data_IF_571652880084
#
_entry.id   IF_571652880084
#
_cell.length_a   1.000
_cell.length_b   1.000
_cell.length_c   1.000
_cell.angle_alpha   90.00
_cell.angle_beta   90.00
_cell.angle_gamma   90.00
#
_symmetry.space_group_name_H-M   'P 1'
#
loop_
_entity.id
_entity.type
_entity.pdbx_description
1 polymer ?
#
# COMPACT_ATOMS: atom_id res chain seq x y z
N UNK A 1 30.66 -88.15 54.13
CA UNK A 1 29.48 -88.09 53.78
C UNK A 1 29.49 -86.45 54.05
N UNK A 2 29.23 -85.79 52.48
CA UNK A 2 28.69 -84.95 51.94
C UNK A 2 29.08 -83.50 52.14
N UNK A 3 29.27 -82.46 51.52
CA UNK A 3 29.07 -82.20 50.50
C UNK A 3 29.52 -80.89 50.41
N UNK A 4 29.68 -79.96 49.26
CA UNK A 4 29.87 -78.54 48.80
C UNK A 4 28.73 -78.26 48.68
N UNK A 5 28.92 -76.35 48.66
CA UNK A 5 28.37 -75.28 48.03
C UNK A 5 28.32 -74.00 49.14
N UNK A 6 28.89 -72.97 48.00
CA UNK A 6 29.06 -72.18 46.67
C UNK A 6 28.08 -71.01 46.69
N UNK A 7 28.60 -70.42 46.85
CA UNK A 7 27.78 -68.79 46.22
C UNK A 7 26.24 -67.97 46.58
N UNK A 8 26.14 -67.38 45.87
CA UNK A 8 26.48 -65.78 44.99
C UNK A 8 26.95 -64.77 46.32
N UNK A 9 28.15 -64.05 46.55
CA UNK A 9 28.39 -62.94 45.57
C UNK A 9 27.29 -61.11 45.12
N UNK A 10 27.42 -60.83 45.95
CA UNK A 10 26.90 -59.32 45.75
C UNK A 10 27.58 -58.34 44.63
N UNK A 11 27.36 -59.42 43.65
CA UNK A 11 27.91 -58.95 42.15
C UNK A 11 27.05 -58.50 41.31
N UNK A 12 25.33 -57.60 41.34
CA UNK A 12 24.71 -57.17 40.68
C UNK A 12 23.82 -56.34 41.75
N UNK A 13 23.97 -54.84 41.20
CA UNK A 13 22.83 -53.77 41.47
C UNK A 13 23.35 -52.41 41.44
N UNK A 14 24.92 -52.34 41.54
CA UNK A 14 25.56 -51.02 41.52
C UNK A 14 26.72 -50.59 40.36
N UNK A 15 26.06 -51.21 39.18
CA UNK A 15 26.75 -50.66 37.78
C UNK A 15 25.45 -49.66 36.64
N UNK A 16 25.59 -48.84 37.03
CA UNK A 16 24.62 -47.70 36.02
C UNK A 16 24.49 -46.79 36.66
N UNK A 17 25.68 -45.65 37.14
CA UNK A 17 25.52 -44.43 37.57
C UNK A 17 27.14 -43.63 37.16
N UNK A 18 26.99 -43.73 35.77
CA UNK A 18 27.94 -42.95 34.88
C UNK A 18 27.28 -42.06 33.48
N UNK A 19 27.27 -40.76 33.52
CA UNK A 19 27.00 -40.65 32.57
C UNK A 19 25.40 -39.96 32.33
N UNK A 20 25.20 -38.83 33.63
CA UNK A 20 24.21 -37.55 33.33
C UNK A 20 24.54 -36.40 32.50
N UNK A 21 25.05 -36.82 30.98
CA UNK A 21 25.20 -35.78 30.16
C UNK A 21 24.07 -34.92 30.73
N UNK A 22 24.58 -34.00 31.30
CA UNK A 22 23.39 -32.68 31.36
C UNK A 22 23.64 -32.17 29.16
N UNK A 23 22.62 -32.75 28.67
CA UNK A 23 22.38 -32.04 28.00
C UNK A 23 21.82 -30.74 27.78
N UNK A 24 22.36 -29.52 28.37
CA UNK A 24 21.92 -28.47 28.01
C UNK A 24 21.84 -28.47 26.27
N UNK A 25 20.40 -29.12 25.98
CA UNK A 25 19.64 -28.93 24.97
C UNK A 25 19.18 -27.13 24.94
N UNK A 26 20.56 -26.24 24.41
CA UNK A 26 19.90 -25.26 23.90
C UNK A 26 18.89 -25.12 23.65
N UNK A 27 17.86 -24.71 24.09
CA UNK A 27 16.97 -24.09 23.39
C UNK A 27 17.65 -23.06 22.44
N UNK A 28 17.88 -23.85 21.01
CA UNK A 28 18.64 -22.63 20.13
C UNK A 28 17.42 -21.96 19.56
N UNK A 29 17.57 -21.03 20.02
CA UNK A 29 16.27 -19.84 20.06
C UNK A 29 16.94 -19.65 18.10
N UNK A 30 15.55 -20.27 17.14
CA UNK A 30 15.88 -20.14 16.26
C UNK A 30 15.68 -18.73 15.72
N UNK A 31 16.77 -18.44 14.48
CA UNK A 31 17.39 -17.18 14.52
C UNK A 31 16.05 -16.67 13.66
N UNK A 32 15.18 -15.84 14.64
CA UNK A 32 13.96 -14.82 13.86
C UNK A 32 14.52 -13.99 13.45
N UNK A 33 14.09 -13.50 12.09
CA UNK A 33 14.37 -12.30 11.29
C UNK A 33 14.12 -11.04 12.14
N UNK A 34 14.79 -10.23 11.89
CA UNK A 34 14.56 -9.01 12.99
C UNK A 34 15.07 -7.51 12.09
N UNK A 35 14.48 -6.36 12.37
CA UNK A 35 14.88 -4.88 11.35
C UNK A 35 16.39 -5.42 11.22
N UNK A 36 17.37 -5.44 12.39
CA UNK A 36 18.37 -5.41 12.52
C UNK A 36 19.35 -6.06 11.48
N UNK A 37 18.47 -7.05 11.11
CA UNK A 37 19.12 -8.35 10.13
C UNK A 37 18.62 -7.81 8.54
N UNK A 38 18.04 -6.91 8.48
CA UNK A 38 17.57 -6.65 7.16
C UNK A 38 18.42 -5.11 6.87
N UNK A 39 19.11 -5.58 5.82
CA UNK A 39 19.47 -3.79 4.90
C UNK A 39 18.88 -3.51 4.09
N UNK A 40 18.75 -2.10 3.79
CA UNK A 40 17.67 -1.38 2.80
C UNK A 40 19.11 -0.59 1.77
N UNK A 41 19.14 -0.45 0.89
CA UNK A 41 20.05 0.40 -0.30
C UNK A 41 19.20 0.60 -0.99
N UNK A 42 19.80 1.81 -1.40
CA UNK A 42 19.21 2.32 -3.00
C UNK A 42 17.86 2.68 -2.84
N UNK A 43 17.87 3.33 -1.94
CA UNK A 43 15.87 3.90 -2.00
C UNK A 43 15.82 5.26 -2.59
N UNK A 44 15.18 5.29 -3.30
CA UNK A 44 14.49 6.08 -4.03
C UNK A 44 12.89 6.36 -3.88
N UNK A 45 12.62 7.75 -4.28
CA UNK A 45 11.02 8.27 -4.40
C UNK A 45 10.82 9.56 -5.52
N UNK A 46 10.33 9.65 -6.11
CA UNK A 46 10.42 10.65 -7.31
C UNK A 46 8.78 10.51 -7.60
N UNK A 47 8.76 12.33 -8.43
CA UNK A 47 7.40 12.38 -9.17
C UNK A 47 8.34 12.34 -10.44
N UNK A 48 7.73 12.11 -11.35
CA UNK A 48 8.19 12.50 -13.35
C UNK A 48 7.79 14.13 -12.85
N UNK A 49 8.61 14.56 -13.80
CA UNK A 49 9.30 15.86 -14.01
C UNK A 49 8.14 16.48 -14.97
N UNK A 50 6.87 16.06 -15.47
CA UNK A 50 6.08 16.56 -16.59
C UNK A 50 4.55 17.12 -16.00
N UNK A 51 4.43 17.82 -16.34
CA UNK A 51 2.75 18.31 -16.29
C UNK A 51 1.63 17.15 -16.31
N UNK A 52 0.68 17.59 -15.75
CA UNK A 52 -0.57 16.54 -15.87
C UNK A 52 -1.13 17.02 -16.77
N UNK A 53 -1.32 15.56 -18.03
CA UNK A 53 -1.50 15.84 -19.54
C UNK A 53 -3.48 15.64 -19.33
N UNK A 54 -3.83 16.86 -19.98
CA UNK A 54 -5.35 16.78 -20.71
C UNK A 54 -5.84 16.24 -21.76
N UNK A 55 -6.73 15.37 -21.74
CA UNK A 55 -7.09 14.38 -22.78
C UNK A 55 -8.05 14.54 -23.11
N UNK A 56 -8.57 15.52 -23.91
CA UNK A 56 -9.82 16.30 -24.78
C UNK A 56 -10.87 15.67 -25.75
N UNK A 57 -10.22 14.25 -25.89
CA UNK A 57 -10.83 13.51 -26.91
C UNK A 57 -11.83 13.03 -27.26
N UNK A 58 -12.71 12.53 -26.18
CA UNK A 58 -14.14 12.08 -25.83
C UNK A 58 -15.27 13.47 -25.81
N UNK A 59 -16.23 13.19 -26.16
CA UNK A 59 -17.53 14.18 -26.44
C UNK A 59 -18.27 13.83 -25.05
N UNK A 60 -18.10 12.72 -24.07
CA UNK A 60 -18.39 12.48 -23.07
C UNK A 60 -18.06 12.53 -21.60
N UNK A 61 -16.68 12.42 -22.01
CA UNK A 61 -15.75 12.82 -20.97
C UNK A 61 -14.45 13.59 -20.81
N UNK A 62 -14.06 14.24 -19.90
CA UNK A 62 -12.39 14.96 -19.96
C UNK A 62 -11.96 13.59 -19.39
N UNK A 63 -10.63 13.13 -19.84
CA UNK A 63 -9.53 12.65 -19.05
C UNK A 63 -8.26 13.36 -18.98
N UNK A 64 -7.36 13.24 -17.69
CA UNK A 64 -6.39 13.69 -17.25
C UNK A 64 -5.28 12.49 -16.81
N UNK A 65 -3.86 12.72 -17.23
CA UNK A 65 -3.19 11.56 -16.97
C UNK A 65 -1.94 12.50 -15.98
N UNK A 66 -1.91 12.15 -14.70
CA UNK A 66 -0.87 12.73 -13.73
C UNK A 66 0.67 12.45 -14.22
N UNK A 67 1.34 12.52 -13.50
CA UNK A 67 2.66 12.53 -13.72
C UNK A 67 2.55 11.07 -12.53
N UNK A 68 3.54 9.98 -12.87
CA UNK A 68 3.84 8.78 -12.32
C UNK A 68 4.67 9.13 -11.16
N UNK A 69 3.94 8.93 -10.03
CA UNK A 69 4.68 8.60 -8.35
C UNK A 69 6.09 7.51 -9.34
N UNK A 70 7.03 7.08 -8.61
CA UNK A 70 7.86 5.95 -8.44
C UNK A 70 8.63 6.02 -7.10
N UNK A 71 8.44 4.76 -6.69
CA UNK A 71 9.58 4.53 -5.39
C UNK A 71 10.45 3.19 -5.82
N UNK A 72 10.84 2.82 -5.38
CA UNK A 72 12.71 1.62 -5.32
C UNK A 72 12.79 1.65 -4.55
N UNK A 73 13.40 0.37 -4.15
CA UNK A 73 14.51 0.35 -3.20
C UNK A 73 15.21 -1.47 -2.97
N UNK A 74 16.81 -0.97 -3.04
CA UNK A 74 16.98 -2.77 -3.07
C UNK A 74 17.30 -2.69 -1.59
N UNK A 75 17.00 -4.12 -0.99
CA UNK A 75 16.74 -4.99 0.02
C UNK A 75 17.71 -6.18 0.19
N UNK A 76 18.17 -6.36 1.48
CA UNK A 76 19.20 -7.45 1.62
C UNK A 76 18.38 -8.41 2.63
N UNK A 77 17.74 -8.97 2.45
CA UNK A 77 17.34 -10.43 3.68
C UNK A 77 17.92 -11.07 3.95
N UNK A 78 18.08 -11.37 5.42
CA UNK A 78 18.76 -12.44 5.81
C UNK A 78 18.43 -13.82 5.73
N UNK A 79 19.84 -15.11 5.48
CA UNK A 79 19.12 -16.95 5.54
C UNK A 79 17.40 -16.78 5.97
N UNK A 80 16.40 -16.92 5.42
CA UNK A 80 15.23 -17.65 5.56
C UNK A 80 15.32 -18.63 6.31
N UNK A 81 14.79 -19.14 7.51
CA UNK A 81 14.64 -20.37 8.16
C UNK A 81 13.46 -20.90 7.53
N UNK A 82 13.67 -22.61 7.83
CA UNK A 82 12.72 -23.70 7.22
C UNK A 82 11.51 -23.41 7.51
N UNK A 83 10.55 -23.57 6.56
CA UNK A 83 9.30 -23.17 7.03
C UNK A 83 8.54 -21.81 7.07
N UNK A 84 9.34 -21.00 7.14
CA UNK A 84 9.21 -19.51 6.23
C UNK A 84 9.04 -19.21 4.96
N UNK A 85 7.75 -17.93 5.22
CA UNK A 85 7.57 -17.33 3.61
C UNK A 85 7.75 -16.12 4.60
N UNK A 86 8.65 -14.86 3.60
CA UNK A 86 8.46 -13.65 3.64
C UNK A 86 8.24 -12.40 2.70
N UNK A 87 7.58 -12.03 2.30
CA UNK A 87 7.37 -11.08 1.24
C UNK A 87 7.98 -9.82 1.28
N UNK A 88 8.94 -9.26 0.57
CA UNK A 88 9.08 -7.63 0.89
C UNK A 88 8.45 -6.71 -0.38
N UNK A 89 7.42 -5.67 0.29
CA UNK A 89 7.36 -5.20 -0.71
C UNK A 89 6.72 -3.47 -0.45
N UNK A 90 5.98 -3.16 -1.18
CA UNK A 90 5.35 -1.76 -0.69
C UNK A 90 3.71 -1.92 -0.71
N UNK A 91 3.50 -1.49 0.36
CA UNK A 91 2.02 -1.03 0.68
C UNK A 91 1.77 0.39 1.25
N UNK A 92 0.92 1.16 0.52
CA UNK A 92 0.42 2.42 0.29
C UNK A 92 -1.10 2.42 0.61
N UNK A 93 -0.85 3.82 1.52
CA UNK A 93 -2.73 4.39 1.70
C UNK A 93 -2.87 5.45 1.94
N UNK A 94 -4.24 6.08 1.54
CA UNK A 94 -4.77 7.32 1.31
C UNK A 94 -4.92 7.58 2.33
N UNK A 95 -4.48 9.19 2.92
CA UNK A 95 -4.64 9.82 4.33
C UNK A 95 -5.48 11.36 4.03
N UNK A 96 -5.24 11.45 3.21
CA UNK A 96 -6.42 12.56 2.46
C UNK A 96 -6.99 12.43 1.06
N UNK A 97 -8.42 12.79 1.00
CA UNK A 97 -8.85 12.90 -0.14
C UNK A 97 -9.58 13.99 -0.53
N UNK A 98 -9.22 15.00 -1.35
CA UNK A 98 -10.31 15.89 -1.86
C UNK A 98 -9.97 15.59 -3.92
N UNK A 99 -11.37 15.46 -4.03
CA UNK A 99 -11.93 15.30 -5.57
C UNK A 99 -12.83 16.02 -5.66
N UNK A 100 -13.57 16.83 -6.11
CA UNK A 100 -14.40 18.03 -6.54
C UNK A 100 -14.38 18.07 -8.06
N UNK A 101 -15.61 18.32 -8.70
CA UNK A 101 -15.86 18.15 -10.05
C UNK A 101 -17.42 19.50 -9.93
N UNK A 102 -16.99 20.50 -10.00
CA UNK A 102 -17.51 21.87 -10.31
C UNK A 102 -18.61 21.79 -12.27
N UNK A 103 -19.91 22.53 -11.68
CA UNK A 103 -20.71 22.33 -12.66
C UNK A 103 -20.90 23.87 -12.92
N UNK A 104 -20.79 24.93 -12.48
CA UNK A 104 -21.12 26.07 -12.46
C UNK A 104 -21.96 26.16 -11.55
N UNK A 105 -23.05 26.66 -11.45
CA UNK A 105 -24.28 27.31 -10.55
C UNK A 105 -24.94 26.06 -9.78
N UNK A 106 -24.74 25.25 -10.93
CA UNK A 106 -25.93 24.08 -10.97
C UNK A 106 -25.55 23.33 -9.64
N UNK A 107 -24.17 23.32 -9.54
CA UNK A 107 -23.58 21.98 -8.27
C UNK A 107 -22.26 21.90 -8.44
N UNK A 108 -21.73 20.85 -7.58
CA UNK A 108 -20.50 19.77 -7.37
C UNK A 108 -20.97 18.54 -7.34
N UNK A 109 -20.06 17.51 -8.13
CA UNK A 109 -19.77 16.08 -7.97
C UNK A 109 -18.56 15.82 -7.16
N UNK A 110 -18.16 14.95 -5.86
CA UNK A 110 -17.04 14.52 -5.66
C UNK A 110 -17.42 13.33 -5.15
N UNK A 111 -15.58 12.56 -5.55
CA UNK A 111 -15.51 11.20 -4.74
C UNK A 111 -14.68 11.55 -3.15
N UNK A 112 -15.36 10.76 -2.59
CA UNK A 112 -15.27 10.49 -1.25
C UNK A 112 -14.80 9.66 -0.79
N UNK A 113 -13.81 9.53 0.33
CA UNK A 113 -13.78 8.34 1.14
C UNK A 113 -14.62 9.04 2.92
N UNK A 114 -15.52 8.08 2.73
CA UNK A 114 -16.25 8.75 3.58
C UNK A 114 -15.88 8.35 5.47
N UNK A 115 -15.21 7.38 5.98
CA UNK A 115 -14.53 7.02 7.00
C UNK A 115 -13.43 7.83 7.01
N UNK A 116 -12.49 8.42 5.96
CA UNK A 116 -11.47 9.07 6.56
C UNK A 116 -12.21 10.52 6.16
N UNK A 117 -12.97 11.11 5.69
CA UNK A 117 -13.26 12.45 5.80
C UNK A 117 -14.18 12.81 7.07
N UNK A 118 -14.52 11.51 7.56
CA UNK A 118 -15.42 11.79 8.90
C UNK A 118 -14.19 11.49 10.53
N UNK A 119 -12.94 11.08 10.01
CA UNK A 119 -11.60 10.97 11.12
C UNK A 119 -12.20 9.90 11.37
N UNK A 120 -12.68 8.92 10.81
CA UNK A 120 -13.31 7.62 11.90
C UNK A 120 -11.91 6.39 11.78
N UNK A 121 -10.98 6.70 10.56
CA UNK A 121 -9.93 6.11 10.03
C UNK A 121 -8.88 7.28 9.77
N UNK A 122 -7.59 6.75 9.70
CA UNK A 122 -6.10 7.52 9.59
C UNK A 122 -6.12 7.59 7.97
N UNK A 123 -6.16 6.53 7.90
CA UNK A 123 -5.69 5.93 6.42
C UNK A 123 -6.77 4.66 5.64
N UNK A 124 -6.85 4.91 4.34
CA UNK A 124 -7.12 3.60 3.89
C UNK A 124 -6.41 3.04 3.14
N UNK A 125 -6.44 1.68 2.95
CA UNK A 125 -5.98 0.86 2.07
C UNK A 125 -5.78 1.22 0.31
N UNK A 126 -4.75 1.49 -0.34
CA UNK A 126 -4.77 1.55 -1.78
C UNK A 126 -4.05 0.19 -2.26
N UNK A 127 -4.67 -1.20 -1.46
CA UNK A 127 -4.30 -2.50 -2.49
C UNK A 127 -5.14 -2.32 -3.40
N UNK A 128 -4.61 -3.48 -4.87
CA UNK A 128 -5.16 -4.01 -5.80
C UNK A 128 -6.12 -4.76 -5.78
N UNK A 129 -6.70 -4.55 -4.63
CA UNK A 129 -7.90 -5.32 -4.30
C UNK A 129 -8.09 -7.01 -3.99
N UNK A 130 -6.69 -7.49 -4.23
CA UNK A 130 -6.76 -9.05 -4.42
C UNK A 130 -5.65 -9.36 -3.51
N UNK A 131 -4.31 -8.78 -3.17
CA UNK A 131 -3.34 -9.25 -2.70
C UNK A 131 -3.05 -8.09 -1.85
N UNK A 132 -3.77 -8.01 -0.39
CA UNK A 132 -3.65 -7.69 0.46
C UNK A 132 -2.58 -8.15 1.84
N UNK A 133 -2.31 -6.75 2.02
CA UNK A 133 -2.22 -5.58 1.80
C UNK A 133 -1.13 -4.59 0.92
N UNK A 134 -1.02 -6.03 -0.39
CA UNK A 134 0.52 -4.96 -1.32
C UNK A 134 -0.20 -4.06 -2.41
N UNK A 135 0.04 -2.94 -2.60
CA UNK A 135 0.16 -2.40 -3.57
C UNK A 135 -0.47 -2.58 -4.70
N UNK A 136 0.75 -3.81 -5.25
CA UNK A 136 0.37 -5.17 -6.63
C UNK A 136 1.23 -5.77 -5.72
N UNK A 137 1.72 -6.84 -7.09
CA UNK A 137 1.88 -7.99 -6.88
C UNK A 137 3.22 -8.62 -7.96
N UNK A 138 3.73 -7.55 -8.82
CA UNK A 138 4.21 -7.56 -9.63
C UNK A 138 5.93 -7.28 -9.34
N UNK A 139 6.32 -6.20 -9.88
CA UNK A 139 7.84 -5.44 -9.44
C UNK A 139 7.92 -4.60 -7.66
N UNK A 140 6.23 -4.62 -7.27
CA UNK A 140 5.61 -4.35 -6.26
C UNK A 140 6.28 -5.05 -4.73
N UNK A 141 6.73 -6.69 -4.65
CA UNK A 141 6.36 -7.43 -3.95
C UNK A 141 7.59 -8.87 -4.66
N UNK A 142 8.42 -8.94 -4.21
CA UNK A 142 9.03 -10.19 -3.53
C UNK A 142 8.94 -11.24 -2.56
N UNK A 143 8.78 -12.16 -2.99
CA UNK A 143 8.56 -13.65 -2.13
C UNK A 143 9.69 -14.34 -1.94
N UNK A 144 10.65 -14.30 -1.14
CA UNK A 144 11.15 -15.70 -0.45
C UNK A 144 10.89 -16.91 0.71
N UNK A 145 11.35 -17.90 -0.16
CA UNK A 145 10.67 -19.12 0.79
C UNK A 145 12.07 -19.75 1.06
N UNK A 146 12.11 -19.87 2.68
CA UNK A 146 12.94 -20.69 3.39
C UNK A 146 12.87 -22.49 3.35
N UNK A 147 13.92 -22.97 3.78
CA UNK A 147 15.08 -22.44 3.87
C UNK A 147 15.89 -21.88 3.06
N UNK A 148 16.73 -20.50 3.22
CA UNK A 148 17.92 -20.27 2.38
C UNK A 148 18.88 -20.14 3.00
N UNK A 149 20.10 -20.77 2.60
CA UNK A 149 21.77 -20.54 3.35
C UNK A 149 22.21 -18.97 3.30
N UNK A 150 22.07 -18.02 2.41
CA UNK A 150 22.50 -17.41 1.90
C UNK A 150 21.87 -15.97 2.02
N UNK A 151 22.44 -14.79 2.45
CA UNK A 151 21.09 -13.27 2.35
C UNK A 151 20.88 -13.73 1.11
N UNK A 152 19.68 -12.73 0.63
CA UNK A 152 19.01 -12.72 -0.62
C UNK A 152 19.04 -11.20 -0.78
N UNK A 153 19.74 -10.62 -1.90
CA UNK A 153 19.68 -9.20 -2.20
C UNK A 153 18.16 -9.56 -3.57
N UNK A 154 17.39 -8.22 -3.05
CA UNK A 154 16.28 -7.98 -4.22
C UNK A 154 16.31 -6.58 -4.41
N UNK A 155 15.53 -6.31 -5.32
CA UNK A 155 14.71 -4.83 -6.00
C UNK A 155 13.23 -4.94 -5.78
N UNK A 156 12.76 -3.93 -5.65
CA UNK A 156 11.24 -3.82 -5.23
C UNK A 156 10.97 -2.65 -6.01
N UNK A 157 9.55 -2.11 -7.07
CA UNK A 157 9.46 -0.93 -7.22
C UNK A 157 8.17 -0.86 -7.24
N UNK A 158 7.55 0.26 -7.15
CA UNK A 158 6.30 0.63 -7.45
C UNK A 158 5.96 2.00 -8.82
N UNK A 159 5.09 1.77 -9.02
CA UNK A 159 4.73 3.20 -9.75
C UNK A 159 3.07 3.63 -9.29
N UNK A 160 2.96 4.83 -9.50
CA UNK A 160 1.10 5.03 -9.39
C UNK A 160 1.34 6.82 -10.22
N UNK A 161 -0.13 6.43 -10.78
CA UNK A 161 -0.47 7.43 -11.61
C UNK A 161 -2.07 7.74 -11.24
N UNK A 162 -3.01 8.98 -11.49
CA UNK A 162 -4.31 9.11 -11.73
C UNK A 162 -4.39 9.26 -12.84
N UNK A 163 -5.37 8.49 -13.51
CA UNK A 163 -5.78 8.71 -15.26
C UNK A 163 -7.41 8.35 -14.76
N UNK A 164 -8.06 9.41 -14.41
CA UNK A 164 -9.81 9.05 -13.89
C UNK A 164 -10.34 9.99 -15.19
N UNK A 165 -11.91 9.22 -15.82
CA UNK A 165 -12.33 10.13 -16.47
C UNK A 165 -13.79 10.74 -15.64
N UNK A 166 -14.09 11.86 -16.19
CA UNK A 166 -14.93 13.02 -15.57
C UNK A 166 -15.63 13.28 -16.58
N UNK A 167 -16.88 13.13 -16.41
CA UNK A 167 -18.25 13.51 -17.48
C UNK A 167 -18.36 15.00 -17.19
N UNK A 168 -18.49 15.61 -18.57
CA UNK A 168 -18.76 16.67 -19.14
C UNK A 168 -20.01 17.42 -18.60
N UNK A 169 -21.20 16.69 -18.34
CA UNK A 169 -22.72 16.54 -18.57
C UNK A 169 -22.57 16.39 -16.23
N UNK A 170 -23.48 17.04 -16.09
CA UNK A 170 -24.21 16.70 -14.52
C UNK A 170 -24.53 15.23 -14.15
N UNK A 171 -24.08 14.51 -13.09
CA UNK A 171 -23.69 12.97 -13.54
C UNK A 171 -25.19 12.23 -13.25
N UNK A 172 -26.37 12.96 -12.59
CA UNK A 172 -27.40 12.80 -12.12
C UNK A 172 -28.40 13.02 -13.35
N UNK A 173 -28.03 14.25 -14.44
CA UNK A 173 -28.71 14.53 -15.62
C UNK A 173 -28.45 13.46 -17.08
N UNK A 174 -30.26 13.48 -17.28
CA UNK A 174 -30.18 12.50 -18.85
C UNK A 174 -29.79 13.42 -19.68
N UNK A 175 -29.35 14.51 -19.69
CA UNK A 175 -28.77 15.34 -20.59
C UNK A 175 -27.03 15.11 -20.80
N UNK A 176 -26.66 15.63 -21.93
CA UNK A 176 -25.49 15.50 -22.67
C UNK A 176 -24.61 16.53 -22.96
N UNK A 177 -25.06 17.61 -22.12
CA UNK A 177 -25.19 19.40 -22.35
C UNK A 177 -23.42 19.36 -21.46
N UNK A 178 -22.26 19.60 -22.05
CA UNK A 178 -21.44 20.21 -21.25
C UNK A 178 -21.60 21.24 -20.11
N UNK A 179 -21.47 20.61 -18.95
CA UNK A 179 -21.57 21.88 -17.71
C UNK A 179 -20.78 21.84 -16.82
N UNK A 180 -19.49 20.76 -16.76
CA UNK A 180 -18.47 20.77 -16.26
C UNK A 180 -17.50 22.53 -16.18
N UNK A 181 -16.94 23.05 -14.85
CA UNK A 181 -16.37 24.44 -15.07
C UNK A 181 -15.22 24.13 -14.39
N UNK A 182 -14.99 23.34 -13.46
CA UNK A 182 -13.83 23.12 -12.97
C UNK A 182 -13.35 21.52 -12.20
N UNK A 183 -12.45 21.29 -12.30
CA UNK A 183 -12.05 20.08 -11.40
C UNK A 183 -10.45 19.98 -10.39
N UNK A 184 -10.43 20.35 -9.30
CA UNK A 184 -10.18 19.95 -7.97
C UNK A 184 -9.72 19.15 -7.15
N UNK A 185 -8.70 18.37 -7.26
CA UNK A 185 -8.30 16.84 -7.03
C UNK A 185 -6.94 16.91 -5.86
N UNK A 186 -6.59 16.90 -4.57
CA UNK A 186 -5.73 16.85 -3.80
C UNK A 186 -5.72 15.53 -3.14
N UNK A 187 -4.67 15.04 -3.07
CA UNK A 187 -5.07 13.53 -2.33
C UNK A 187 -3.25 13.52 -1.69
N UNK A 188 -3.37 12.61 -0.72
CA UNK A 188 -1.82 12.92 0.24
C UNK A 188 -1.69 11.29 0.56
N UNK A 189 -1.03 10.90 0.26
CA UNK A 189 -0.44 8.87 0.61
C UNK A 189 0.75 8.54 2.01
N UNK A 190 0.51 7.91 2.09
CA UNK A 190 2.14 7.18 2.88
C UNK A 190 2.07 5.63 1.99
N UNK A 191 3.53 5.65 1.66
CA UNK A 191 3.78 4.68 1.27
C UNK A 191 4.94 3.80 2.01
N UNK A 192 4.82 2.48 2.15
CA UNK A 192 6.06 2.00 3.35
C UNK A 192 6.18 0.68 2.57
N UNK A 193 7.75 0.42 2.69
CA UNK A 193 8.67 -0.46 2.45
C UNK A 193 8.23 -1.62 3.16
N UNK A 194 7.72 -2.82 3.17
CA UNK A 194 7.73 -3.98 4.38
C UNK A 194 8.42 -5.36 4.35
N UNK A 195 8.77 -5.61 4.94
CA UNK A 195 8.84 -7.37 5.34
C UNK A 195 7.67 -8.08 6.24
N UNK A 196 7.08 -9.02 5.53
CA UNK A 196 6.27 -9.25 6.18
C UNK A 196 6.48 -10.83 5.93
N UNK A 197 5.89 -11.59 7.17
CA UNK A 197 5.73 -13.04 7.27
C UNK A 197 4.49 -13.69 7.02
N UNK A 198 4.16 -14.59 5.52
CA UNK A 198 3.00 -14.79 5.09
C UNK A 198 2.22 -15.19 6.25
N UNK A 199 3.51 -16.41 6.85
CA UNK A 199 2.08 -17.22 8.28
C UNK A 199 2.13 -16.53 9.56
N UNK A 200 2.70 -15.86 9.90
CA UNK A 200 2.95 -15.08 11.32
C UNK A 200 1.92 -13.84 11.09
N UNK A 201 2.06 -13.57 10.11
CA UNK A 201 1.73 -11.74 9.42
C UNK A 201 2.39 -10.46 10.55
N UNK A 202 3.66 -11.46 11.32
CA UNK A 202 4.67 -10.34 11.29
C UNK A 202 5.30 -9.16 10.56
N UNK A 203 5.41 -8.03 10.95
CA UNK A 203 5.40 -7.16 9.82
C UNK A 203 6.90 -6.34 10.49
N UNK A 204 7.59 -5.87 9.41
CA UNK A 204 8.87 -4.88 9.75
C UNK A 204 8.60 -3.98 8.79
N UNK A 205 8.49 -2.58 9.44
CA UNK A 205 8.89 -1.74 8.22
C UNK A 205 9.88 -0.62 8.08
N UNK A 206 10.86 -1.00 6.86
CA UNK A 206 11.49 -1.10 6.32
C UNK A 206 11.91 0.55 6.10
N UNK A 207 11.14 1.02 4.84
CA UNK A 207 11.37 2.81 5.01
C UNK A 207 9.74 3.32 4.71
N UNK A 208 10.00 4.44 5.18
CA UNK A 208 8.16 5.33 4.92
C UNK A 208 8.72 6.74 3.95
N UNK A 209 7.61 6.29 3.31
CA UNK A 209 7.54 7.43 2.06
C UNK A 209 6.78 8.33 2.01
N UNK A 210 6.11 9.46 2.41
CA UNK A 210 5.04 10.35 2.01
C UNK A 210 5.05 11.08 0.91
N UNK A 211 3.92 11.16 -0.31
CA UNK A 211 3.57 11.85 -0.87
C UNK A 211 2.17 12.41 -1.59
N UNK A 212 2.01 12.99 -2.16
CA UNK A 212 0.98 14.31 -2.59
C UNK A 212 0.43 14.40 -4.04
N UNK A 213 -0.37 14.64 -4.64
CA UNK A 213 -0.78 14.88 -5.87
C UNK A 213 -1.52 15.91 -6.06
N UNK A 214 -1.64 17.05 -6.42
CA UNK A 214 -2.58 17.91 -7.02
C UNK A 214 -2.85 18.14 -8.32
N UNK A 215 -4.07 18.40 -8.54
CA UNK A 215 -4.81 19.04 -9.62
C UNK A 215 -5.90 20.01 -9.83
N UNK A 216 -5.66 21.00 -10.36
CA UNK A 216 -6.07 21.84 -10.70
C UNK A 216 -6.03 22.56 -12.07
N UNK A 217 -8.07 21.87 -12.41
CA UNK A 217 -8.45 22.46 -14.15
C UNK A 217 -9.51 22.87 -14.39
N UNK A 218 -9.35 24.33 -14.92
CA UNK A 218 -10.18 25.24 -15.67
C UNK A 218 -10.76 24.60 -16.37
N UNK A 219 -12.24 24.68 -16.70
CA UNK A 219 -12.89 24.18 -18.03
C UNK A 219 -14.01 25.41 -17.96
N UNK A 220 -13.81 25.66 -19.72
CA UNK A 220 -14.83 26.09 -20.37
C UNK A 220 -15.77 25.48 -21.15
N UNK A 221 -16.86 25.31 -21.03
CA UNK A 221 -17.87 24.59 -21.08
C UNK A 221 -18.02 25.15 -23.01
N UNK A 222 -18.55 26.27 -22.67
CA UNK A 222 -18.71 26.65 -24.37
C UNK A 222 -17.85 26.97 -25.60
N UNK A 223 -16.23 26.85 -25.27
CA UNK A 223 -15.47 26.02 -26.05
C UNK A 223 -15.53 24.83 -26.88
N UNK A 224 -15.57 24.57 -28.16
CA UNK A 224 -15.46 23.19 -28.84
C UNK A 224 -14.33 22.19 -27.93
N UNK A 225 -14.57 21.07 -28.52
CA UNK A 225 -14.21 20.15 -27.86
C UNK A 225 -12.61 20.13 -28.57
N UNK A 226 -11.32 19.65 -27.59
CA UNK A 226 -10.42 20.25 -27.92
C UNK A 226 -9.28 21.14 -27.47
N UNK A 227 -10.57 21.89 -26.55
CA UNK A 227 -10.24 23.45 -26.26
C UNK A 227 -10.73 23.67 -24.71
N UNK A 228 -11.54 23.01 -24.46
CA UNK A 228 -12.51 23.92 -23.15
C UNK A 228 -11.73 23.74 -22.19
N UNK A 229 -10.88 22.67 -21.99
CA UNK A 229 -9.24 22.23 -20.74
C UNK A 229 -8.55 23.05 -20.94
N UNK A 230 -8.33 23.55 -19.48
CA UNK A 230 -6.10 23.81 -18.87
C UNK A 230 -6.50 23.78 -17.74
N UNK A 231 -4.89 23.39 -17.62
CA UNK A 231 -4.17 22.94 -16.23
C UNK A 231 -3.87 24.60 -15.65
N UNK A 232 -4.41 24.75 -14.71
CA UNK A 232 -4.40 26.03 -13.85
C UNK A 232 -3.28 26.07 -12.64
N UNK A 233 -3.42 24.61 -12.12
CA UNK A 233 -2.40 24.56 -10.80
C UNK A 233 -0.91 24.23 -11.13
N UNK A 234 -0.45 24.00 -9.99
CA UNK A 234 0.93 23.48 -10.47
C UNK A 234 1.24 22.83 -11.81
N UNK A 235 2.46 23.07 -12.55
CA UNK A 235 3.07 22.77 -13.89
C UNK A 235 3.52 21.13 -13.06
N UNK A 236 3.97 21.79 -12.19
CA UNK A 236 4.94 20.38 -11.68
C UNK A 236 4.73 19.95 -10.18
N UNK A 237 4.79 18.72 -9.63
CA UNK A 237 4.59 17.78 -8.62
C UNK A 237 5.58 18.14 -7.24
N UNK A 238 5.31 18.43 -5.76
CA UNK A 238 6.13 18.76 -5.03
C UNK A 238 6.62 16.90 -5.03
N UNK A 239 8.11 16.81 -5.07
CA UNK A 239 8.61 15.89 -4.83
C UNK A 239 8.13 14.82 -3.86
N UNK A 240 8.31 13.11 -3.53
CA UNK A 240 8.06 12.58 -2.17
C UNK A 240 9.10 13.35 -1.38
N UNK A 241 8.74 13.16 -0.15
CA UNK A 241 9.67 12.67 1.10
C UNK A 241 10.20 11.30 1.93
N UNK A 242 10.74 10.81 1.71
CA UNK A 242 11.45 9.93 2.37
C UNK A 242 11.50 10.21 3.79
N UNK A 243 11.15 9.24 4.49
CA UNK A 243 11.39 9.79 6.06
C UNK A 243 12.54 9.38 6.68
N UNK A 244 13.15 9.93 7.57
CA UNK A 244 14.34 9.03 8.48
C UNK A 244 14.29 8.11 9.77
N UNK A 245 12.50 8.30 9.67
CA UNK A 245 12.05 7.17 10.85
C UNK A 245 11.02 6.50 10.27
N UNK A 246 10.53 5.37 10.79
CA UNK A 246 9.49 4.69 10.11
C UNK A 246 8.37 4.76 11.21
N UNK A 247 7.26 5.15 10.48
CA UNK A 247 5.87 4.94 10.59
C UNK A 247 5.13 4.13 10.71
N UNK A 248 4.25 3.98 11.92
CA UNK A 248 3.45 2.55 12.28
C UNK A 248 2.26 2.42 11.08
N UNK A 249 2.14 1.84 10.48
CA UNK A 249 1.05 1.13 9.65
C UNK A 249 0.04 1.29 10.25
N UNK A 250 -0.97 2.29 10.03
CA UNK A 250 -2.37 2.20 10.59
C UNK A 250 -3.35 0.53 10.40
N UNK A 251 -3.81 0.15 11.19
CA UNK A 251 -4.75 -1.25 10.94
C UNK A 251 -5.53 -1.31 9.63
N UNK A 252 -6.48 -0.03 9.20
CA UNK A 252 -7.23 0.12 8.17
C UNK A 252 -6.31 -0.07 7.05
N UNK A 253 -5.25 0.63 6.73
CA UNK A 253 -4.40 0.18 5.71
C UNK A 253 -3.62 -1.11 5.32
N UNK A 254 -4.24 -2.02 6.12
CA UNK A 254 -3.45 -3.26 5.59
C UNK A 254 -4.68 -4.41 5.21
N UNK A 255 -5.78 -3.87 4.89
CA UNK A 255 -7.27 -4.78 5.03
C UNK A 255 -8.03 -4.10 4.03
N UNK A 256 -9.05 -5.14 4.01
CA UNK A 256 -10.41 -4.10 3.17
C UNK A 256 -10.83 -3.50 3.51
N UNK A 257 -11.59 -2.31 3.64
CA UNK A 257 -11.82 -1.93 1.35
C UNK A 257 -10.75 -1.36 1.21
N UNK A 258 -10.05 -1.57 -0.53
CA UNK A 258 -9.10 -0.10 -0.70
C UNK A 258 -9.63 1.08 -1.19
N UNK A 259 -9.19 1.94 -1.51
CA UNK A 259 -9.69 3.09 -1.68
C UNK A 259 -10.95 3.33 -2.76
N UNK A 260 -10.66 2.06 -4.00
CA UNK A 260 -11.32 2.17 -5.09
C UNK A 260 -12.92 1.74 -4.76
N UNK A 261 -13.00 0.72 -3.74
CA UNK A 261 -14.07 0.20 -3.64
C UNK A 261 -14.75 1.08 -1.97
N UNK A 262 -13.62 1.34 -1.32
CA UNK A 262 -13.98 2.48 -0.25
C UNK A 262 -14.89 3.63 -0.85
N UNK A 263 -14.29 4.25 -1.96
CA UNK A 263 -14.90 5.29 -2.67
C UNK A 263 -16.33 5.36 -2.47
N UNK A 264 -17.25 6.70 -2.89
CA UNK A 264 -18.11 7.23 -3.23
C UNK A 264 -18.58 8.10 -3.98
N UNK A 265 -19.35 8.23 -5.05
CA UNK A 265 -19.41 9.71 -6.24
C UNK A 265 -20.85 10.46 -5.49
N UNK A 266 -20.63 11.46 -4.61
CA UNK A 266 -21.35 12.57 -4.06
C UNK A 266 -21.99 13.36 -5.08
N UNK A 267 -23.43 13.43 -5.48
CA UNK A 267 -23.93 14.75 -5.92
C UNK A 267 -24.02 15.81 -4.86
N UNK A 268 -23.91 17.32 -5.25
CA UNK A 268 -24.44 18.12 -4.27
C UNK A 268 -24.78 19.23 -5.21
N UNK A 269 -26.39 19.07 -4.99
CA UNK A 269 -26.98 20.54 -5.92
C UNK A 269 -26.03 21.66 -5.07
N UNK A 270 -26.80 22.90 -5.59
CA UNK A 270 -26.59 23.73 -4.86
C UNK A 270 -28.11 24.83 -4.55
N UNK A 271 -29.25 23.61 -4.58
CA UNK A 271 -30.50 23.57 -4.45
C UNK A 271 -30.66 22.04 -3.67
N UNK A 272 -31.80 21.71 -2.97
CA UNK A 272 -32.19 20.28 -2.31
C UNK A 272 -30.91 19.56 -2.04
N UNK A 273 -31.06 18.34 -1.47
CA UNK A 273 -30.25 17.26 -0.34
C UNK A 273 -29.00 17.08 -1.46
N UNK A 274 -28.74 16.44 -0.76
CA UNK A 274 -27.45 15.53 -1.68
C UNK A 274 -27.39 14.02 -1.84
N UNK A 275 -26.66 13.66 -2.71
CA UNK A 275 -27.38 12.52 -3.24
C UNK A 275 -26.12 11.98 -3.45
N UNK A 276 -25.98 10.32 -3.37
CA UNK A 276 -24.94 9.44 -3.96
C UNK A 276 -25.67 8.72 -4.91
N UNK A 277 -24.70 9.40 -6.13
CA UNK A 277 -24.51 8.88 -7.40
C UNK A 277 -24.07 7.16 -7.34
N UNK A 278 -23.07 6.95 -6.63
CA UNK A 278 -21.86 5.80 -7.25
C UNK A 278 -21.83 5.50 -5.63
N UNK A 279 -22.44 4.23 -4.91
CA UNK A 279 -22.37 3.35 -3.45
C UNK A 279 -20.93 3.15 -3.72
N UNK A 280 -20.11 2.71 -2.24
CA UNK A 280 -19.36 2.22 -2.28
C UNK A 280 -19.11 0.25 -2.94
N UNK A 281 -18.32 -0.11 -3.04
CA UNK A 281 -18.38 -1.73 -3.31
C UNK A 281 -18.92 -2.43 -2.33
#
# INVERSE_FOLDING_TARGET
MSRYHCLPSLLSLIALAVCRMGCIQSIACKPRIRRENIVVYEVSASIDQCPTIIEENSPIVLRYKTPYFRASAGVVMPPVPRNETWVVGWIQACTQMEFYNTYGDIGMSSWELPELREGRVKAISDSDGVSYPWYGNTTETVTLTGPTSKPSRLTVSMNDNFYPSVTWAVPISNSNTPMLTHITRDQSFITWLVAMNSVTKERIVLQTVRWRMRVDIAVDPDMPLGSRASLVGRPYQEQPHILNYQEPIPPNALGRPNANDAQVLMWRPRRGAPLVVIPPK
#
